data_IF_486489338115
#
_entry.id   IF_486489338115
#
_cell.length_a   1.000
_cell.length_b   1.000
_cell.length_c   1.000
_cell.angle_alpha   90.00
_cell.angle_beta   90.00
_cell.angle_gamma   90.00
#
_symmetry.space_group_name_H-M   'P 1'
#
loop_
_entity.id
_entity.type
_entity.pdbx_description
1 polymer ?
#
# COMPACT_ATOMS: atom_id res chain seq x y z
N UNK A 1 -6.26 -69.36 14.85
CA UNK A 1 -4.73 -69.16 15.18
C UNK A 1 -5.12 -67.39 15.12
N UNK A 2 -5.23 -66.59 16.18
CA UNK A 2 -5.16 -65.03 16.19
C UNK A 2 -3.65 -64.69 16.28
N UNK A 3 -3.20 -63.81 15.18
CA UNK A 3 -1.70 -63.59 15.19
C UNK A 3 -2.09 -62.11 16.03
N UNK A 4 -1.89 -61.81 17.30
CA UNK A 4 -1.57 -60.36 18.01
C UNK A 4 -0.24 -60.05 17.45
N UNK A 5 -0.58 -58.82 16.75
CA UNK A 5 0.07 -57.81 16.46
C UNK A 5 0.85 -57.21 17.43
N UNK A 6 2.25 -57.14 17.77
CA UNK A 6 2.78 -56.62 18.57
C UNK A 6 2.63 -55.11 18.16
N UNK A 7 1.69 -54.13 19.11
CA UNK A 7 2.04 -53.17 19.24
C UNK A 7 3.58 -52.62 19.73
N UNK A 8 4.34 -52.00 18.79
CA UNK A 8 5.57 -51.52 18.71
C UNK A 8 4.89 -50.00 20.31
N UNK A 9 5.47 -49.98 21.56
CA UNK A 9 5.27 -48.60 22.05
C UNK A 9 6.23 -47.80 21.76
N UNK A 10 6.59 -47.26 21.49
CA UNK A 10 7.28 -45.07 21.42
C UNK A 10 8.83 -45.51 22.63
N UNK A 11 9.76 -45.04 22.20
CA UNK A 11 11.13 -45.40 22.88
C UNK A 11 11.28 -43.16 23.30
N UNK A 12 11.51 -44.07 24.69
CA UNK A 12 12.30 -42.15 25.06
C UNK A 12 13.34 -41.74 23.72
N UNK A 13 13.73 -42.09 23.22
CA UNK A 13 14.52 -41.98 22.10
C UNK A 13 13.86 -41.21 20.83
N UNK A 14 13.02 -41.53 20.73
CA UNK A 14 11.78 -41.16 19.66
C UNK A 14 11.40 -39.65 19.65
N UNK A 15 11.07 -39.81 21.49
CA UNK A 15 10.23 -38.31 21.48
C UNK A 15 11.87 -37.24 21.75
N UNK A 16 12.80 -38.00 22.88
CA UNK A 16 13.91 -37.11 22.43
C UNK A 16 14.27 -36.59 21.00
N UNK A 17 13.93 -37.14 20.18
CA UNK A 17 14.44 -36.83 18.80
C UNK A 17 13.76 -36.17 18.15
N UNK A 18 12.43 -36.48 18.12
CA UNK A 18 11.10 -35.26 18.24
C UNK A 18 11.30 -33.92 18.56
N UNK A 19 11.71 -34.01 19.93
CA UNK A 19 11.57 -32.38 20.51
C UNK A 19 12.88 -31.82 19.96
N UNK A 20 13.86 -32.35 19.81
CA UNK A 20 15.52 -32.17 18.95
C UNK A 20 14.99 -31.56 17.84
N UNK A 21 14.08 -32.09 16.93
CA UNK A 21 13.72 -31.60 15.79
C UNK A 21 12.77 -30.51 15.78
N UNK A 22 11.97 -30.25 16.58
CA UNK A 22 11.21 -29.29 17.03
C UNK A 22 11.94 -27.90 17.40
N UNK A 23 12.46 -28.54 18.73
CA UNK A 23 13.69 -26.83 18.91
C UNK A 23 14.05 -26.09 17.44
N UNK A 24 14.93 -27.22 16.33
CA UNK A 24 15.67 -26.24 15.40
C UNK A 24 14.70 -26.07 14.70
N UNK A 25 13.48 -26.52 14.11
CA UNK A 25 12.15 -25.70 13.31
C UNK A 25 11.34 -24.66 14.18
N UNK A 26 11.64 -24.50 15.00
CA UNK A 26 10.80 -23.64 15.98
C UNK A 26 11.72 -21.97 15.40
N UNK A 27 12.98 -22.22 15.29
CA UNK A 27 14.32 -20.84 14.79
C UNK A 27 14.10 -20.24 13.55
N UNK A 28 13.38 -21.17 13.13
CA UNK A 28 13.33 -20.57 11.52
C UNK A 28 11.98 -20.10 11.14
N UNK A 29 10.72 -20.39 11.84
CA UNK A 29 9.54 -19.98 11.32
C UNK A 29 9.53 -18.49 11.74
N UNK A 30 10.16 -17.79 12.29
CA UNK A 30 9.68 -16.15 12.63
C UNK A 30 10.10 -15.30 11.71
N UNK A 31 10.82 -15.62 11.13
CA UNK A 31 11.68 -14.53 10.66
C UNK A 31 11.03 -13.69 9.09
N UNK A 32 10.45 -14.10 8.62
CA UNK A 32 9.97 -13.56 7.02
C UNK A 32 8.65 -13.59 6.52
N UNK A 33 8.19 -12.04 7.46
CA UNK A 33 6.52 -12.07 7.15
C UNK A 33 6.58 -10.12 7.51
N UNK A 34 7.49 -9.67 7.78
CA UNK A 34 7.28 -7.45 7.78
C UNK A 34 7.79 -7.25 6.70
N UNK A 35 8.80 -7.28 6.31
CA UNK A 35 9.73 -6.90 5.01
C UNK A 35 8.71 -6.45 3.88
N UNK A 36 7.82 -8.15 3.08
CA UNK A 36 7.60 -8.03 2.42
C UNK A 36 5.99 -6.83 2.34
N UNK A 37 5.41 -7.00 3.08
CA UNK A 37 4.50 -6.12 3.21
C UNK A 37 4.68 -4.38 3.05
N UNK A 38 5.56 -4.42 3.50
CA UNK A 38 5.83 -2.73 3.50
C UNK A 38 6.12 -2.55 1.98
N UNK A 39 6.60 -3.00 1.00
CA UNK A 39 6.99 -3.05 -0.23
C UNK A 39 6.06 -3.12 -0.93
N UNK A 40 5.38 -4.19 -1.00
CA UNK A 40 3.99 -4.25 -1.37
C UNK A 40 3.06 -2.84 -1.10
N UNK A 41 2.75 -2.43 0.32
CA UNK A 41 2.33 -0.95 0.65
C UNK A 41 2.78 0.06 -0.81
N UNK A 42 4.38 0.10 -0.61
CA UNK A 42 5.29 1.24 -1.06
C UNK A 42 4.85 0.71 -2.65
N UNK A 43 4.59 -0.01 -3.15
CA UNK A 43 4.41 -0.11 -4.69
C UNK A 43 3.24 -0.19 -4.89
N UNK A 44 1.83 0.02 -3.87
CA UNK A 44 0.28 0.08 -4.81
C UNK A 44 0.33 1.41 -4.59
N UNK A 45 1.17 2.36 -3.32
CA UNK A 45 1.06 3.83 -3.29
C UNK A 45 1.61 4.37 -4.58
N UNK A 46 3.01 4.22 -4.99
CA UNK A 46 3.56 4.40 -6.59
C UNK A 46 2.39 4.65 -7.44
N UNK A 47 1.66 3.33 -7.57
CA UNK A 47 0.25 2.69 -8.73
C UNK A 47 -0.61 3.65 -8.49
N UNK A 48 -1.28 4.43 -7.13
CA UNK A 48 -2.26 5.10 -6.75
C UNK A 48 -1.65 6.30 -6.77
N UNK A 49 -0.96 6.32 -6.72
CA UNK A 49 -0.41 8.08 -7.26
C UNK A 49 -0.38 8.22 -8.45
N UNK A 50 0.31 7.85 -9.64
CA UNK A 50 -0.26 7.46 -11.04
C UNK A 50 -1.91 7.02 -10.96
N UNK A 51 -2.56 6.75 -10.96
CA UNK A 51 -3.94 6.48 -10.75
C UNK A 51 -4.47 7.84 -10.80
N UNK A 52 -4.36 8.58 -9.45
CA UNK A 52 -4.95 10.00 -8.99
C UNK A 52 -4.46 11.13 -9.77
N UNK A 53 -3.20 10.65 -10.57
CA UNK A 53 -2.76 12.17 -10.98
C UNK A 53 -3.67 12.03 -12.21
N UNK A 54 -3.91 10.85 -13.28
CA UNK A 54 -4.87 10.68 -14.39
C UNK A 54 -5.91 10.75 -13.91
N UNK A 55 -6.64 11.27 -13.10
CA UNK A 55 -7.89 11.61 -12.56
C UNK A 55 -7.89 13.02 -12.51
N UNK A 56 -7.23 13.57 -11.72
CA UNK A 56 -6.88 14.58 -11.78
C UNK A 56 -6.88 15.46 -13.16
N UNK A 57 -5.83 14.72 -14.14
CA UNK A 57 -6.09 15.27 -15.71
C UNK A 57 -7.31 15.06 -15.91
N UNK A 58 -8.39 13.99 -16.18
CA UNK A 58 -9.21 13.75 -16.92
C UNK A 58 -10.36 14.95 -15.91
N UNK A 59 -10.28 15.62 -14.66
CA UNK A 59 -11.12 16.71 -14.03
C UNK A 59 -10.62 18.10 -15.03
N UNK A 60 -9.32 18.12 -15.34
CA UNK A 60 -8.60 19.11 -15.75
C UNK A 60 -9.02 19.23 -17.13
N UNK A 61 -9.60 18.26 -17.65
CA UNK A 61 -9.76 18.39 -19.68
C UNK A 61 -11.67 18.72 -19.45
N UNK A 62 -12.30 18.14 -18.44
CA UNK A 62 -13.60 18.79 -18.23
C UNK A 62 -14.01 19.90 -18.20
N UNK A 63 -13.26 20.26 -16.75
CA UNK A 63 -13.27 21.65 -16.26
C UNK A 63 -12.83 22.42 -16.60
N UNK A 64 -11.58 22.67 -17.45
CA UNK A 64 -10.57 23.23 -17.99
C UNK A 64 -9.30 23.66 -17.11
N UNK A 65 -9.30 23.06 -15.64
CA UNK A 65 -8.07 23.03 -15.03
C UNK A 65 -8.03 22.17 -13.83
N UNK A 66 -7.04 21.49 -13.78
CA UNK A 66 -6.70 20.92 -12.28
C UNK A 66 -7.31 21.38 -10.84
N UNK A 67 -7.99 20.58 -10.36
CA UNK A 67 -8.75 20.81 -8.71
C UNK A 67 -7.76 22.00 -8.03
N UNK A 68 -8.86 22.61 -7.08
CA UNK A 68 -8.30 23.53 -6.42
C UNK A 68 -7.63 22.71 -5.17
N UNK A 69 -8.52 21.50 -4.96
CA UNK A 69 -8.43 20.25 -3.84
C UNK A 69 -8.96 19.55 -4.09
N UNK A 70 -7.99 18.28 -3.51
CA UNK A 70 -8.71 16.34 -4.19
C UNK A 70 -10.13 16.47 -3.79
N UNK A 71 -10.53 17.63 -3.16
CA UNK A 71 -11.70 17.03 -2.46
C UNK A 71 -12.94 17.66 -3.88
N UNK A 72 -12.40 18.25 -4.82
CA UNK A 72 -13.20 18.57 -5.81
C UNK A 72 -13.16 17.61 -7.15
N UNK A 73 -12.61 16.28 -6.70
CA UNK A 73 -12.85 15.14 -6.95
C UNK A 73 -13.75 14.10 -6.82
N UNK A 74 -14.10 14.62 -5.61
CA UNK A 74 -15.36 13.40 -4.81
C UNK A 74 -16.84 14.64 -5.39
N UNK A 75 -17.05 16.07 -5.36
CA UNK A 75 -18.19 16.05 -5.55
C UNK A 75 -17.77 17.29 -6.57
N UNK A 76 -19.28 17.97 -7.16
CA UNK A 76 -19.26 18.96 -8.36
C UNK A 76 -19.02 20.33 -7.66
N UNK A 77 -17.91 21.16 -8.23
CA UNK A 77 -17.63 22.23 -7.54
C UNK A 77 -18.70 22.87 -8.07
N UNK A 78 -18.87 24.27 -7.30
CA UNK A 78 -19.88 25.16 -8.22
C UNK A 78 -19.77 26.33 -8.93
N UNK A 79 -18.16 26.25 -9.32
CA UNK A 79 -17.79 26.75 -10.64
C UNK A 79 -17.82 26.46 -11.79
N UNK A 80 -17.57 25.10 -11.53
CA UNK A 80 -17.89 23.69 -13.06
C UNK A 80 -19.11 23.39 -13.65
N UNK A 81 -18.95 24.28 -14.77
CA UNK A 81 -20.24 23.96 -15.57
C UNK A 81 -19.92 22.64 -16.01
N UNK A 82 -18.84 22.01 -16.73
CA UNK A 82 -18.61 21.08 -17.67
C UNK A 82 -18.22 19.25 -16.89
N UNK A 83 -18.65 19.72 -15.62
CA UNK A 83 -18.11 18.60 -14.26
C UNK A 83 -18.85 17.19 -14.96
N UNK A 84 -17.86 15.88 -15.33
CA UNK A 84 -18.76 14.67 -15.13
C UNK A 84 -18.15 13.70 -14.58
N UNK A 85 -17.88 14.36 -13.39
CA UNK A 85 -17.55 12.96 -11.94
C UNK A 85 -18.32 12.64 -11.25
N UNK A 86 -18.46 11.79 -10.35
CA UNK A 86 -16.97 11.48 -9.70
C UNK A 86 -15.92 11.22 -10.09
N UNK A 87 -14.99 11.94 -9.77
CA UNK A 87 -13.50 11.52 -10.64
C UNK A 87 -12.56 10.20 -9.92
N UNK A 88 -13.26 10.24 -8.37
CA UNK A 88 -12.67 9.66 -7.26
C UNK A 88 -13.57 9.34 -6.62
N UNK A 89 -13.22 8.33 -5.24
CA UNK A 89 -14.06 7.48 -4.51
C UNK A 89 -13.42 8.59 -2.82
N UNK A 90 -13.87 8.77 -1.97
CA UNK A 90 -12.89 9.05 -0.66
C UNK A 90 -11.80 8.52 -0.05
N UNK A 91 -12.36 6.63 -0.68
CA UNK A 91 -10.82 5.47 0.00
C UNK A 91 -9.51 5.77 -1.39
N UNK A 92 -9.75 6.49 -1.87
CA UNK A 92 -8.96 6.57 -3.49
C UNK A 92 -8.01 7.92 -2.77
N UNK A 93 -8.22 9.02 -1.79
CA UNK A 93 -7.27 10.02 -1.71
C UNK A 93 -6.70 9.75 -0.55
N UNK A 94 -6.53 8.50 -0.17
CA UNK A 94 -5.68 7.74 0.85
C UNK A 94 -4.78 6.85 0.24
N UNK A 95 -3.19 6.85 0.72
CA UNK A 95 -2.74 5.78 0.56
C UNK A 95 -2.81 5.02 0.94
N UNK A 96 -2.17 3.63 0.66
CA UNK A 96 -1.97 2.45 1.63
C UNK A 96 -1.56 2.07 2.50
N UNK A 97 -0.62 3.21 3.19
CA UNK A 97 -0.69 3.37 4.78
C UNK A 97 -1.88 3.91 5.71
N UNK A 98 -2.95 4.57 4.96
CA UNK A 98 -4.05 5.44 5.04
C UNK A 98 -3.72 6.69 5.41
N UNK A 99 -2.15 7.42 4.69
CA UNK A 99 -2.20 9.12 4.59
C UNK A 99 -3.00 9.75 3.80
N UNK A 100 -3.08 10.91 3.68
CA UNK A 100 -3.30 11.78 2.35
C UNK A 100 -2.31 12.14 1.69
N UNK A 101 -2.81 11.99 0.38
CA UNK A 101 -1.42 12.49 -0.78
C UNK A 101 -1.39 13.89 -0.61
N UNK A 102 0.20 14.36 -0.19
CA UNK A 102 0.57 15.85 -0.49
C UNK A 102 -0.11 16.28 -2.47
N UNK A 103 -0.62 17.37 -2.09
CA UNK A 103 -0.96 17.99 -3.43
C UNK A 103 -0.90 19.57 -3.15
N UNK A 104 -0.80 20.06 -4.55
CA UNK A 104 -0.16 21.12 -4.58
C UNK A 104 -0.67 21.84 -6.25
N UNK A 105 -1.76 22.91 -5.83
CA UNK A 105 -2.20 23.56 -7.32
C UNK A 105 -1.99 25.48 -6.96
N UNK A 106 -0.95 26.08 -8.07
CA UNK A 106 -0.83 25.53 -9.10
C UNK A 106 0.66 24.97 -9.04
N UNK A 107 1.09 23.26 -9.42
CA UNK A 107 2.51 22.93 -8.94
C UNK A 107 3.69 23.65 -9.36
N UNK A 108 4.35 23.69 -8.77
CA UNK A 108 6.34 23.77 -9.06
C UNK A 108 6.73 22.77 -10.17
N UNK A 109 6.30 21.84 -10.72
CA UNK A 109 6.97 21.18 -11.75
C UNK A 109 5.86 20.80 -12.71
N UNK A 110 4.72 21.29 -12.75
CA UNK A 110 3.83 21.01 -13.55
C UNK A 110 2.87 22.19 -13.98
N UNK A 111 1.58 21.73 -13.70
CA UNK A 111 -0.03 22.22 -13.88
C UNK A 111 -0.26 22.08 -12.19
N UNK A 112 -0.19 20.60 -11.68
CA UNK A 112 -0.28 20.49 -10.00
C UNK A 112 0.94 19.33 -9.93
N UNK A 113 1.10 19.06 -8.99
CA UNK A 113 2.27 18.61 -7.60
C UNK A 113 1.08 17.52 -6.96
N UNK A 114 1.25 16.07 -6.75
CA UNK A 114 0.41 15.15 -6.55
C UNK A 114 2.21 14.29 -5.93
N UNK A 115 1.91 14.49 -4.85
CA UNK A 115 3.37 13.89 -3.52
C UNK A 115 2.54 12.70 -2.82
N UNK A 116 3.14 11.01 -2.68
CA UNK A 116 2.91 10.13 -1.90
C UNK A 116 4.37 10.25 -1.17
N UNK A 117 3.72 10.49 0.27
CA UNK A 117 4.73 10.30 1.28
C UNK A 117 5.49 8.94 2.00
N UNK A 118 5.40 8.13 1.58
CA UNK A 118 5.83 6.99 1.80
C UNK A 118 5.11 6.09 3.18
N UNK A 119 6.08 5.40 4.06
CA UNK A 119 5.22 4.45 4.82
C UNK A 119 5.28 5.46 6.28
N UNK A 120 6.34 6.86 6.22
CA UNK A 120 6.02 7.60 7.64
C UNK A 120 5.01 8.74 7.45
N UNK A 121 4.66 9.29 6.12
CA UNK A 121 3.77 9.66 5.84
C UNK A 121 3.83 11.16 6.24
N UNK A 122 5.34 11.84 6.06
CA UNK A 122 5.78 13.19 6.12
C UNK A 122 6.86 12.86 4.76
N UNK A 123 7.29 14.55 4.58
CA UNK A 123 7.78 14.83 3.55
C UNK A 123 9.51 15.04 3.95
N UNK A 124 10.57 13.66 3.16
CA UNK A 124 11.49 13.08 3.28
C UNK A 124 11.50 11.88 3.17
N UNK A 125 12.45 11.68 3.79
CA UNK A 125 12.69 10.03 4.43
C UNK A 125 13.56 9.16 3.60
N UNK A 126 13.64 8.17 3.54
CA UNK A 126 14.46 6.88 2.30
C UNK A 126 13.47 5.47 2.62
N UNK A 127 14.25 4.96 1.38
CA UNK A 127 13.58 3.41 1.46
C UNK A 127 11.96 3.51 0.87
N UNK A 128 11.23 2.90 2.05
CA UNK A 128 10.16 2.86 2.06
C UNK A 128 9.20 4.32 2.40
N UNK A 129 9.70 4.87 2.99
CA UNK A 129 9.59 6.47 3.49
C UNK A 129 9.98 7.46 2.61
N UNK A 130 10.72 7.44 1.61
CA UNK A 130 10.85 8.16 0.13
C UNK A 130 9.78 8.95 0.18
N UNK A 131 9.49 9.80 -0.48
CA UNK A 131 8.54 10.61 -1.15
C UNK A 131 8.56 10.46 -2.47
N UNK A 132 7.96 10.37 -3.23
CA UNK A 132 7.29 10.16 -4.55
C UNK A 132 6.50 11.35 -5.18
N UNK A 133 7.01 11.99 -6.35
CA UNK A 133 5.96 13.12 -7.22
C UNK A 133 5.45 12.72 -8.13
N UNK A 134 4.30 12.88 -8.72
CA UNK A 134 4.14 12.40 -9.77
C UNK A 134 4.97 13.40 -11.24
N UNK A 135 5.81 13.86 -10.83
CA UNK A 135 7.15 14.63 -12.21
C UNK A 135 7.95 13.39 -12.56
N UNK A 136 8.16 12.37 -11.37
CA UNK A 136 9.30 11.49 -11.05
C UNK A 136 9.28 10.13 -12.20
#
# INVERSE_FOLDING_TARGET
MKTRHRQGGFTLLEMLAVIVLLGIVATIVVRQVGGNVDKGKYGAGKAQLASLSMKIDSYALDVGAPPNNLQQLLDKPASASNWSGPYAKPSELKDPFGHGFGYRFPGEHGAFDLIFYGQDGQPGGEGYSADLGNWE
#
